data_IF_116665613085
#
_entry.id   IF_116665613085
#
_cell.length_a   1.000
_cell.length_b   1.000
_cell.length_c   1.000
_cell.angle_alpha   90.00
_cell.angle_beta   90.00
_cell.angle_gamma   90.00
#
_symmetry.space_group_name_H-M   'P 1'
#
loop_
_entity.id
_entity.type
_entity.pdbx_description
1 polymer ?
#
# COMPACT_ATOMS: atom_id res chain seq x y z
N UNK A 1 9.64 -4.26 -15.02
CA UNK A 1 10.12 -5.26 -13.98
C UNK A 1 10.74 -6.66 -14.34
N UNK A 2 11.24 -7.13 -14.00
CA UNK A 2 11.04 -8.86 -14.29
C UNK A 2 10.53 -9.92 -13.24
N UNK A 3 9.44 -10.66 -13.62
CA UNK A 3 8.98 -11.26 -12.95
C UNK A 3 10.07 -12.40 -11.69
N UNK A 4 11.22 -12.41 -12.27
CA UNK A 4 12.42 -12.68 -11.31
C UNK A 4 12.34 -11.32 -10.07
N UNK A 5 12.22 -10.37 -9.84
CA UNK A 5 12.36 -9.58 -9.25
C UNK A 5 11.45 -9.34 -8.37
N UNK A 6 10.20 -9.54 -8.93
CA UNK A 6 9.10 -9.51 -8.13
C UNK A 6 9.10 -10.46 -6.90
N UNK A 7 9.74 -11.83 -7.18
CA UNK A 7 9.73 -12.82 -6.71
C UNK A 7 10.52 -12.89 -5.44
N UNK A 8 11.82 -12.05 -6.03
CA UNK A 8 12.21 -11.43 -4.92
C UNK A 8 12.35 -10.92 -3.70
N UNK A 9 11.37 -9.62 -4.28
CA UNK A 9 11.26 -8.72 -3.10
C UNK A 9 10.41 -9.20 -1.77
N UNK A 10 10.92 -8.22 -0.95
CA UNK A 10 10.63 -8.50 0.32
C UNK A 10 9.24 -8.27 0.46
N UNK A 11 8.04 -8.84 0.92
CA UNK A 11 6.78 -8.20 0.99
C UNK A 11 5.95 -8.23 2.69
N UNK A 12 5.45 -6.51 2.43
CA UNK A 12 5.09 -6.46 4.10
C UNK A 12 3.20 -5.88 4.22
N UNK A 13 3.27 -5.77 5.42
CA UNK A 13 1.62 -5.83 5.70
C UNK A 13 1.77 -3.98 5.85
N UNK A 14 1.11 -3.54 5.08
CA UNK A 14 1.30 -1.99 5.77
C UNK A 14 -0.68 -1.75 6.12
N UNK A 15 -1.29 -2.56 6.58
CA UNK A 15 -2.19 -2.41 7.09
C UNK A 15 -2.15 -2.66 8.75
N UNK A 16 -1.46 -3.29 9.27
CA UNK A 16 -1.35 -3.21 10.85
C UNK A 16 0.78 -2.69 11.19
N UNK A 17 0.55 -1.84 10.93
CA UNK A 17 2.42 -1.33 10.97
C UNK A 17 2.61 -1.76 13.07
N UNK A 18 3.78 -2.16 13.23
CA UNK A 18 4.24 -2.63 14.55
C UNK A 18 4.58 -1.77 15.21
N UNK A 19 4.15 -1.73 17.11
CA UNK A 19 4.29 -0.77 18.20
C UNK A 19 6.03 -0.78 18.02
N UNK A 20 6.53 0.34 17.72
CA UNK A 20 8.03 0.31 17.25
C UNK A 20 8.55 0.94 15.76
N UNK A 21 7.50 0.72 15.01
CA UNK A 21 7.97 0.85 13.78
C UNK A 21 8.13 -0.27 12.88
N UNK A 22 7.71 -0.12 11.20
CA UNK A 22 7.98 -1.04 10.48
C UNK A 22 6.46 -1.99 10.56
N UNK A 23 6.57 -2.96 9.58
CA UNK A 23 5.61 -4.26 8.97
C UNK A 23 6.07 -5.23 9.43
N UNK A 24 5.01 -6.24 9.70
CA UNK A 24 5.38 -7.55 9.55
C UNK A 24 5.03 -8.33 8.16
N UNK A 25 5.57 -9.33 7.92
CA UNK A 25 5.81 -9.83 6.52
C UNK A 25 4.65 -10.64 6.21
N UNK A 26 4.28 -9.97 5.00
CA UNK A 26 3.09 -10.15 4.40
C UNK A 26 3.00 -12.16 4.11
N UNK A 27 1.71 -12.63 3.74
CA UNK A 27 1.74 -13.95 3.96
C UNK A 27 2.25 -15.13 4.62
N UNK A 28 2.11 -14.27 5.95
CA UNK A 28 2.24 -15.01 7.27
C UNK A 28 1.31 -16.18 7.49
N UNK A 29 1.74 -17.11 7.71
CA UNK A 29 0.95 -17.89 8.51
C UNK A 29 -0.42 -17.91 9.11
N UNK A 30 0.18 -17.40 10.80
CA UNK A 30 -1.11 -16.89 11.36
C UNK A 30 -1.21 -15.25 11.27
N UNK A 31 -2.31 -15.10 10.52
CA UNK A 31 -2.66 -13.47 11.00
C UNK A 31 -3.79 -13.32 12.12
N UNK A 32 -3.90 -12.92 13.27
CA UNK A 32 -4.75 -12.08 14.28
C UNK A 32 -6.30 -12.22 13.25
N UNK A 33 -7.14 -12.22 13.83
CA UNK A 33 -8.99 -12.04 13.22
C UNK A 33 -9.27 -10.53 12.32
N UNK A 34 -8.18 -10.14 12.38
CA UNK A 34 -8.42 -8.50 11.59
C UNK A 34 -8.32 -9.01 9.98
N UNK A 35 -9.08 -7.52 9.26
CA UNK A 35 -9.55 -7.74 7.95
C UNK A 35 -8.26 -8.37 6.97
N UNK A 36 -8.15 -8.56 5.76
CA UNK A 36 -6.68 -8.98 5.26
C UNK A 36 -6.02 -7.88 4.96
N UNK A 37 -4.21 -8.71 5.05
CA UNK A 37 -3.62 -7.86 5.10
C UNK A 37 -3.30 -6.89 3.88
N UNK A 38 -2.96 -5.43 3.47
CA UNK A 38 -3.00 -4.93 2.36
C UNK A 38 -1.24 -5.16 2.50
N UNK A 39 -0.38 -5.76 1.16
CA UNK A 39 1.11 -6.06 1.08
C UNK A 39 1.34 -5.04 0.08
N UNK A 40 2.55 -4.54 0.39
CA UNK A 40 3.58 -3.84 -0.52
C UNK A 40 5.00 -4.31 -0.40
N UNK A 41 5.97 -4.02 -1.47
CA UNK A 41 6.90 -4.44 -1.75
C UNK A 41 7.75 -3.66 -0.36
N UNK A 42 8.64 -4.12 0.60
CA UNK A 42 9.21 -3.27 1.61
C UNK A 42 9.72 -2.30 0.91
N UNK A 43 10.39 -2.67 0.02
CA UNK A 43 11.16 -1.06 -0.44
C UNK A 43 10.23 0.08 -0.75
N UNK A 44 8.98 -0.18 -0.90
CA UNK A 44 7.82 0.90 -1.45
C UNK A 44 7.35 1.30 -0.01
N UNK A 45 7.04 0.45 0.92
CA UNK A 45 6.71 0.60 1.63
C UNK A 45 7.48 1.77 2.85
N UNK A 46 8.70 1.29 2.68
CA UNK A 46 9.87 2.15 3.47
C UNK A 46 9.51 3.87 3.28
N UNK A 47 9.58 4.12 1.95
CA UNK A 47 9.15 5.33 1.12
C UNK A 47 7.90 5.66 1.72
N UNK A 48 6.75 5.09 2.40
CA UNK A 48 5.40 5.75 2.62
C UNK A 48 5.75 6.89 4.30
N UNK A 49 5.19 8.01 4.28
CA UNK A 49 4.83 8.52 5.02
C UNK A 49 3.04 7.87 6.12
N UNK A 50 2.89 8.39 6.95
CA UNK A 50 2.04 7.43 7.42
C UNK A 50 0.37 7.94 6.84
N UNK A 51 0.52 9.21 6.14
CA UNK A 51 -0.22 10.08 6.35
C UNK A 51 -0.66 8.90 4.51
N UNK A 52 0.54 9.11 3.55
CA UNK A 52 0.18 8.10 2.51
C UNK A 52 0.00 6.52 2.82
N UNK A 53 0.51 6.34 4.09
CA UNK A 53 0.29 4.81 3.73
C UNK A 53 -1.40 4.25 4.20
N UNK A 54 -1.98 5.47 5.08
CA UNK A 54 -3.25 5.59 5.59
C UNK A 54 -3.91 5.69 4.21
N UNK A 55 -3.87 5.90 3.46
CA UNK A 55 -4.42 7.17 1.94
C UNK A 55 -4.83 5.57 1.25
N UNK A 56 -3.50 4.66 1.15
CA UNK A 56 -2.82 3.82 0.21
C UNK A 56 -3.87 2.61 0.80
N UNK A 57 -4.09 2.17 1.97
CA UNK A 57 -4.86 1.42 2.45
C UNK A 57 -6.01 1.40 2.53
N UNK A 58 -6.87 2.89 2.63
CA UNK A 58 -7.96 2.67 2.17
C UNK A 58 -8.22 2.65 0.85
N UNK A 59 -7.40 3.17 -0.17
CA UNK A 59 -7.99 2.88 -0.85
C UNK A 59 -8.22 1.54 -1.74
N UNK A 60 -6.57 0.54 -1.26
CA UNK A 60 -6.77 -0.90 -1.85
C UNK A 60 -7.89 -2.08 -0.46
N UNK A 61 -8.44 -1.09 -0.02
CA UNK A 61 -9.91 -1.66 1.02
C UNK A 61 -11.22 -0.87 -0.01
N UNK A 62 -11.22 0.09 -0.31
CA UNK A 62 -12.51 0.26 -1.51
C UNK A 62 -12.65 -0.52 -2.81
N UNK A 63 -11.05 -0.52 -3.63
CA UNK A 63 -11.51 -1.14 -4.66
C UNK A 63 -11.85 -2.48 -5.01
N UNK A 64 -12.21 -3.50 -3.73
CA UNK A 64 -12.77 -4.41 -3.47
C UNK A 64 -11.83 -5.25 -4.60
N UNK A 65 -12.23 -6.96 -5.05
CA UNK A 65 -12.13 -7.75 -6.17
C UNK A 65 -13.51 -8.02 -6.72
N UNK A 66 -14.47 -7.01 -7.33
CA UNK A 66 -15.46 -7.90 -7.70
C UNK A 66 -15.10 -8.73 -9.02
N UNK A 67 -15.29 -9.50 -9.22
CA UNK A 67 -15.52 -10.41 -10.39
C UNK A 67 -13.60 -11.49 -10.57
N UNK A 68 -13.00 -11.26 -9.23
CA UNK A 68 -12.26 -12.31 -9.20
C UNK A 68 -10.79 -11.64 -9.96
N UNK A 69 -9.87 -10.50 -10.54
CA UNK A 69 -9.27 -10.14 -11.40
C UNK A 69 -8.92 -8.61 -9.89
N UNK A 70 -7.82 -8.23 -9.65
CA UNK A 70 -7.44 -7.35 -8.69
C UNK A 70 -7.51 -6.39 -9.71
N UNK A 71 -7.78 -5.19 -8.48
CA UNK A 71 -7.97 -3.56 -9.27
C UNK A 71 -6.65 -2.94 -8.77
N UNK A 72 -5.89 -2.81 -10.22
CA UNK A 72 -4.84 -1.81 -9.30
C UNK A 72 -4.79 -0.33 -9.17
N UNK A 73 -4.79 -0.33 -7.87
CA UNK A 73 -4.49 1.11 -6.94
C UNK A 73 -3.45 1.57 -6.85
N UNK A 74 -3.19 3.16 -7.16
CA UNK A 74 -2.06 3.50 -6.66
C UNK A 74 -2.05 4.03 -5.39
N UNK A 75 -0.56 3.55 -5.26
CA UNK A 75 0.11 3.71 -3.79
C UNK A 75 0.32 5.09 -3.17
N UNK A 76 0.51 6.00 -4.19
CA UNK A 76 0.82 7.53 -4.16
C UNK A 76 0.09 8.38 -4.45
N UNK A 77 -0.41 9.26 -4.05
CA UNK A 77 -1.48 10.23 -4.70
C UNK A 77 -0.72 11.15 -5.54
N UNK A 78 -1.19 11.52 -6.92
CA UNK A 78 -0.68 12.58 -7.79
C UNK A 78 -0.63 13.53 -7.10
N UNK A 79 0.13 14.75 -7.09
CA UNK A 79 -0.04 16.18 -6.34
C UNK A 79 -0.83 16.46 -7.24
N UNK A 80 -2.18 17.48 -6.75
CA UNK A 80 -2.78 18.29 -7.66
C UNK A 80 -1.68 19.17 -8.13
N UNK A 81 -1.67 19.70 -9.42
CA UNK A 81 -0.77 20.54 -9.89
C UNK A 81 -1.78 21.86 -9.39
N UNK A 82 -0.87 22.75 -8.34
CA UNK A 82 -1.83 23.69 -7.94
C UNK A 82 -1.93 25.06 -9.17
N UNK A 83 -3.36 24.67 -9.55
CA UNK A 83 -3.51 25.58 -10.39
C UNK A 83 -3.35 27.21 -10.63
N UNK A 84 -2.76 27.79 -11.09
CA UNK A 84 -1.97 29.16 -11.13
C UNK A 84 -3.21 29.96 -10.56
N UNK A 85 -3.01 30.63 -9.45
CA UNK A 85 -4.06 31.48 -8.97
C UNK A 85 -3.83 32.57 -10.03
N UNK A 86 -5.16 33.19 -10.86
CA UNK A 86 -5.63 34.02 -11.69
C UNK A 86 -4.69 34.87 -10.73
N UNK A 87 -4.45 35.81 -10.77
CA UNK A 87 -4.09 37.31 -10.55
C UNK A 87 -5.47 37.77 -11.02
N UNK A 88 -6.21 38.35 -9.80
CA UNK A 88 -7.31 39.43 -10.16
C UNK A 88 -6.51 40.53 -10.11
#
# INVERSE_FOLDING_TARGET
>A
MSLKKWFKEEWVDISRPKKGGGYEKCGRSKAGKKTYPKCLPKAKAAGLTEKQRKSAVRRKRAAGNPGGKPTNVSTFVKRKKRGGKKKK
#
